data_IF_213250430099
#
_entry.id   IF_213250430099
#
_cell.length_a   1.000
_cell.length_b   1.000
_cell.length_c   1.000
_cell.angle_alpha   90.00
_cell.angle_beta   90.00
_cell.angle_gamma   90.00
#
_symmetry.space_group_name_H-M   'P 1'
#
loop_
_entity.id
_entity.type
_entity.pdbx_description
1 polymer ?
#
# COMPACT_ATOMS: atom_id res chain seq x y z
N UNK A 1 63.57 28.08 -29.16
CA UNK A 1 62.94 27.29 -27.57
C UNK A 1 61.76 27.53 -26.83
N UNK A 2 62.02 28.59 -26.49
CA UNK A 2 61.19 29.46 -25.53
C UNK A 2 59.92 30.04 -26.08
N UNK A 3 60.48 30.66 -26.93
CA UNK A 3 59.48 31.85 -27.80
C UNK A 3 58.72 30.90 -28.89
N UNK A 4 58.96 30.06 -29.43
CA UNK A 4 58.11 28.76 -30.42
C UNK A 4 57.02 28.21 -29.60
N UNK A 5 57.47 27.93 -28.32
CA UNK A 5 56.55 27.11 -27.69
C UNK A 5 55.66 28.41 -26.95
N UNK A 6 55.77 29.38 -26.56
CA UNK A 6 55.11 30.14 -26.36
C UNK A 6 53.46 30.56 -27.83
N UNK A 7 54.05 30.27 -28.50
CA UNK A 7 53.41 30.49 -29.81
C UNK A 7 52.73 29.87 -30.08
N UNK A 8 53.18 28.63 -29.75
CA UNK A 8 52.29 27.62 -30.54
C UNK A 8 51.09 26.96 -29.01
N UNK A 9 51.52 27.49 -28.19
CA UNK A 9 50.74 27.89 -27.06
C UNK A 9 49.49 28.20 -27.34
N UNK A 10 49.91 29.63 -27.76
CA UNK A 10 48.65 30.92 -27.65
C UNK A 10 47.98 30.17 -28.65
N UNK A 11 48.41 29.56 -29.66
CA UNK A 11 47.55 29.10 -30.49
C UNK A 11 47.03 28.17 -30.46
N UNK A 12 47.44 27.02 -29.75
CA UNK A 12 46.54 25.79 -29.19
C UNK A 12 45.51 26.45 -28.54
N UNK A 13 45.65 27.17 -27.17
CA UNK A 13 44.95 27.94 -26.70
C UNK A 13 43.63 28.77 -27.39
N UNK A 14 43.88 29.41 -28.25
CA UNK A 14 42.76 29.87 -29.05
C UNK A 14 42.28 29.10 -29.89
N UNK A 15 42.81 28.17 -30.41
CA UNK A 15 41.71 27.09 -31.21
C UNK A 15 40.43 26.51 -30.47
N UNK A 16 41.20 26.38 -28.95
CA UNK A 16 40.55 25.41 -27.88
C UNK A 16 38.99 26.37 -27.31
N UNK A 17 39.69 27.99 -27.51
CA UNK A 17 38.80 28.69 -26.65
C UNK A 17 37.66 29.74 -28.02
N UNK A 18 37.73 28.81 -29.24
CA UNK A 18 36.80 29.45 -30.41
C UNK A 18 37.57 31.27 -30.55
N UNK A 19 38.72 31.68 -30.23
CA UNK A 19 39.19 32.86 -30.45
C UNK A 19 39.71 33.04 -31.36
N UNK A 20 39.84 34.14 -31.90
CA UNK A 20 40.46 35.16 -33.19
C UNK A 20 41.67 35.11 -32.73
N UNK A 21 43.01 35.37 -34.16
CA UNK A 21 43.97 35.30 -33.64
C UNK A 21 44.19 36.60 -32.46
N UNK A 22 44.89 35.94 -31.46
CA UNK A 22 45.26 36.78 -30.29
C UNK A 22 46.30 37.94 -30.64
N UNK A 23 46.17 38.52 -30.22
CA UNK A 23 47.80 39.56 -30.48
C UNK A 23 48.85 39.07 -29.64
N UNK A 24 49.98 39.99 -29.75
CA UNK A 24 51.24 39.68 -29.95
C UNK A 24 51.99 37.89 -30.03
N UNK A 25 51.06 37.75 -31.24
CA UNK A 25 51.70 35.95 -32.15
C UNK A 25 52.73 36.29 -32.59
N UNK A 26 52.92 37.73 -32.79
CA UNK A 26 54.66 37.89 -33.89
C UNK A 26 55.46 37.46 -33.30
N UNK A 27 56.73 36.83 -34.40
CA UNK A 27 58.37 37.03 -33.47
C UNK A 27 58.97 37.79 -33.30
N UNK A 28 59.84 37.80 -32.07
CA UNK A 28 60.42 39.02 -31.68
C UNK A 28 61.53 39.28 -32.46
N UNK A 29 61.82 37.86 -33.19
CA UNK A 29 62.96 37.71 -34.35
C UNK A 29 62.72 38.47 -35.63
N UNK A 30 61.48 38.64 -35.50
CA UNK A 30 61.15 39.49 -37.02
C UNK A 30 60.34 40.95 -36.53
N UNK A 31 60.45 41.36 -35.69
CA UNK A 31 60.28 42.65 -34.92
C UNK A 31 61.32 43.51 -34.56
N UNK A 32 61.92 44.96 -34.69
CA UNK A 32 62.57 45.60 -34.83
C UNK A 32 62.59 45.87 -33.19
N UNK A 33 63.62 46.34 -32.44
CA UNK A 33 63.90 46.25 -30.94
C UNK A 33 62.86 47.46 -30.42
N UNK A 34 62.49 48.52 -30.89
CA UNK A 34 61.40 49.53 -30.53
C UNK A 34 60.46 49.07 -30.59
N UNK A 35 59.71 47.76 -31.47
CA UNK A 35 58.00 47.44 -31.18
C UNK A 35 58.16 46.53 -30.26
N UNK A 36 59.11 45.90 -29.73
CA UNK A 36 59.21 44.35 -28.83
C UNK A 36 58.30 44.94 -27.62
N UNK A 37 58.64 46.13 -27.10
CA UNK A 37 57.95 46.23 -26.29
C UNK A 37 56.52 46.30 -26.21
N UNK A 38 55.67 46.83 -27.21
CA UNK A 38 54.55 46.31 -27.48
C UNK A 38 54.43 45.71 -27.64
N UNK A 39 54.52 44.43 -28.22
CA UNK A 39 54.66 43.36 -28.34
C UNK A 39 54.56 42.30 -26.91
N UNK A 40 55.63 42.67 -26.16
CA UNK A 40 55.50 42.73 -24.74
C UNK A 40 54.12 42.62 -24.31
N UNK A 41 53.84 44.02 -24.01
CA UNK A 41 52.02 44.64 -23.85
C UNK A 41 51.48 43.67 -24.29
N UNK A 42 51.37 43.74 -25.18
CA UNK A 42 50.12 42.51 -26.33
C UNK A 42 50.26 41.32 -25.50
N UNK A 43 51.53 40.56 -25.84
CA UNK A 43 51.14 39.23 -24.84
C UNK A 43 51.00 39.51 -23.28
N UNK A 44 51.26 40.13 -22.45
CA UNK A 44 50.37 40.41 -21.29
C UNK A 44 49.35 40.43 -21.32
N UNK A 45 48.67 41.48 -22.16
CA UNK A 45 47.16 41.60 -22.27
C UNK A 45 46.12 40.82 -22.95
N UNK A 46 46.75 39.87 -23.70
CA UNK A 46 46.38 38.18 -23.51
C UNK A 46 46.45 37.45 -22.97
N UNK A 47 47.46 37.19 -22.05
CA UNK A 47 47.18 36.42 -20.70
C UNK A 47 46.44 36.67 -19.61
N UNK A 48 45.94 38.15 -19.36
CA UNK A 48 44.82 39.04 -18.90
C UNK A 48 43.20 38.29 -19.47
N UNK A 49 43.47 38.30 -20.27
CA UNK A 49 42.01 37.89 -21.35
C UNK A 49 41.76 36.95 -21.16
N UNK A 50 42.77 35.58 -21.52
CA UNK A 50 42.53 34.20 -21.41
C UNK A 50 42.46 33.81 -19.90
N UNK A 51 42.93 34.54 -19.37
CA UNK A 51 43.08 34.02 -17.58
C UNK A 51 41.11 34.65 -17.18
N UNK A 52 40.76 35.76 -17.41
CA UNK A 52 39.61 36.18 -17.28
C UNK A 52 38.15 35.30 -17.78
N UNK A 53 38.42 34.76 -19.40
CA UNK A 53 37.86 34.08 -19.87
C UNK A 53 37.70 32.49 -19.29
N UNK A 54 39.20 32.09 -18.60
CA UNK A 54 39.41 30.59 -17.79
C UNK A 54 38.60 30.76 -16.98
N UNK A 55 38.16 32.52 -16.14
CA UNK A 55 37.65 32.07 -14.73
C UNK A 55 36.21 32.31 -14.94
N UNK A 56 35.62 32.41 -16.05
CA UNK A 56 34.29 32.62 -16.86
C UNK A 56 33.96 31.16 -17.13
N UNK A 57 34.81 30.30 -17.89
CA UNK A 57 33.97 29.22 -17.98
C UNK A 57 34.35 28.17 -16.74
N UNK A 58 35.16 28.42 -15.59
CA UNK A 58 35.17 27.82 -14.41
C UNK A 58 33.31 27.91 -13.79
N UNK A 59 33.59 29.14 -13.72
CA UNK A 59 32.12 29.57 -12.69
C UNK A 59 31.17 28.79 -13.84
N UNK A 60 30.63 29.31 -14.74
CA UNK A 60 29.66 28.39 -16.21
C UNK A 60 29.37 26.95 -15.64
N UNK A 61 30.94 26.63 -15.52
CA UNK A 61 31.03 24.68 -15.03
C UNK A 61 29.93 24.12 -13.74
N UNK A 62 31.33 25.57 -13.22
CA UNK A 62 30.23 25.16 -11.49
C UNK A 62 29.01 25.23 -11.28
N UNK A 63 28.40 26.33 -11.77
CA UNK A 63 27.03 26.36 -12.20
C UNK A 63 26.15 25.27 -12.52
N UNK A 64 26.49 24.94 -13.93
CA UNK A 64 25.86 23.91 -14.63
C UNK A 64 26.28 22.37 -13.48
N UNK A 65 27.46 22.09 -12.67
CA UNK A 65 27.65 20.97 -11.70
C UNK A 65 26.36 21.24 -10.62
N UNK A 66 26.03 22.18 -9.95
CA UNK A 66 25.32 22.45 -9.05
C UNK A 66 23.81 22.16 -9.73
N UNK A 67 23.46 23.14 -10.90
CA UNK A 67 22.65 22.60 -11.86
C UNK A 67 21.87 21.27 -11.53
N UNK A 68 23.00 20.40 -11.89
CA UNK A 68 22.98 18.80 -11.92
C UNK A 68 22.48 18.07 -10.80
N UNK A 69 23.83 18.61 -9.90
CA UNK A 69 23.29 17.74 -8.58
C UNK A 69 21.92 18.13 -8.23
N UNK A 70 21.05 19.31 -8.38
CA UNK A 70 19.86 20.02 -8.49
C UNK A 70 18.77 18.44 -8.78
N UNK A 71 19.09 18.63 -10.20
CA UNK A 71 18.12 17.72 -11.06
C UNK A 71 17.98 16.28 -10.53
N UNK A 72 19.34 15.95 -9.81
CA UNK A 72 19.63 14.66 -9.53
C UNK A 72 18.40 13.88 -8.14
N UNK A 73 18.72 15.25 -7.72
CA UNK A 73 18.06 15.23 -6.25
C UNK A 73 16.69 15.48 -6.70
N UNK A 74 15.98 16.26 -7.38
CA UNK A 74 14.43 16.17 -7.84
C UNK A 74 14.03 14.80 -8.78
N UNK A 75 15.15 13.83 -9.38
CA UNK A 75 14.84 12.84 -10.04
C UNK A 75 14.79 12.17 -8.73
N UNK A 76 15.76 12.04 -7.91
CA UNK A 76 15.37 10.89 -7.01
C UNK A 76 13.92 11.28 -5.93
N UNK A 77 13.24 12.68 -5.94
CA UNK A 77 12.13 12.86 -5.19
C UNK A 77 11.18 12.22 -5.77
N UNK A 78 11.25 12.64 -7.25
CA UNK A 78 9.83 12.40 -8.26
C UNK A 78 9.89 10.51 -7.99
N UNK A 79 11.44 9.61 -7.87
CA UNK A 79 10.98 8.01 -8.20
C UNK A 79 10.42 8.12 -6.95
N UNK A 80 10.75 8.55 -5.96
CA UNK A 80 9.80 8.56 -4.32
C UNK A 80 8.57 9.00 -4.34
N UNK A 81 8.54 9.58 -5.35
CA UNK A 81 6.50 10.17 -5.22
C UNK A 81 5.58 9.12 -6.09
N UNK A 82 6.40 8.82 -7.35
CA UNK A 82 6.26 7.43 -7.98
C UNK A 82 5.76 6.01 -7.33
N UNK A 83 7.16 5.54 -6.61
CA UNK A 83 6.96 4.27 -6.04
C UNK A 83 5.08 4.57 -4.57
N UNK A 84 5.23 5.82 -3.88
CA UNK A 84 4.39 6.38 -3.24
C UNK A 84 3.13 5.66 -4.17
N UNK A 85 2.79 6.67 -5.16
CA UNK A 85 1.60 6.61 -5.70
C UNK A 85 1.14 4.80 -6.32
N UNK A 86 2.28 4.37 -7.07
CA UNK A 86 2.08 3.23 -6.86
C UNK A 86 1.35 2.17 -5.97
N UNK A 87 2.11 2.05 -4.76
CA UNK A 87 1.79 1.82 -3.76
C UNK A 87 0.26 1.97 -2.80
N UNK A 88 -0.13 3.39 -3.48
CA UNK A 88 -1.22 4.07 -3.36
C UNK A 88 -2.04 3.61 -3.96
N UNK A 89 -2.46 3.39 -5.59
CA UNK A 89 -2.84 2.56 -6.85
C UNK A 89 -2.94 1.13 -6.00
N UNK A 90 -2.54 0.53 -5.33
CA UNK A 90 -2.41 -0.74 -5.36
C UNK A 90 -3.99 -1.35 -4.56
N UNK A 91 -3.06 -0.02 -3.14
CA UNK A 91 -4.45 0.10 -2.34
C UNK A 91 -5.91 0.19 -2.27
N UNK A 92 -5.99 0.90 -3.45
CA UNK A 92 -6.86 1.28 -4.15
C UNK A 92 -7.78 0.31 -4.22
N UNK A 93 -7.10 -0.21 -5.22
CA UNK A 93 -7.62 -1.79 -6.40
C UNK A 93 -8.11 -2.85 -4.89
N UNK A 94 -6.88 -3.03 -3.80
CA UNK A 94 -7.40 -3.68 -3.08
C UNK A 94 -8.50 -3.53 -2.17
N UNK A 95 -8.52 -2.48 -2.24
CA UNK A 95 -10.51 -1.83 -1.66
C UNK A 95 -11.77 -1.63 -2.28
N UNK A 96 -11.01 -1.64 -4.06
CA UNK A 96 -11.83 -1.85 -5.07
C UNK A 96 -12.83 -3.14 -5.10
N UNK A 97 -12.10 -4.22 -5.07
CA UNK A 97 -11.86 -5.92 -4.68
C UNK A 97 -12.73 -6.02 -3.53
N UNK A 98 -12.56 -5.72 -2.53
CA UNK A 98 -13.24 -5.26 -1.59
C UNK A 98 -14.96 -5.19 -1.66
N UNK A 99 -15.00 -4.01 -2.19
CA UNK A 99 -16.27 -3.33 -2.05
C UNK A 99 -16.84 -4.26 -2.74
N UNK A 100 -16.72 -5.06 -4.21
CA UNK A 100 -17.17 -5.80 -5.43
C UNK A 100 -17.51 -6.91 -3.80
N UNK A 101 -16.62 -7.59 -3.61
CA UNK A 101 -17.01 -8.79 -2.77
C UNK A 101 -17.86 -8.56 -1.53
N UNK A 102 -17.69 -7.37 -0.98
CA UNK A 102 -19.42 -6.96 0.21
C UNK A 102 -20.43 -6.63 -0.80
N UNK A 103 -20.69 -5.98 -1.68
CA UNK A 103 -21.63 -5.57 -2.57
C UNK A 103 -22.04 -7.10 -2.89
N UNK A 104 -21.32 -7.87 -3.80
CA UNK A 104 -21.89 -9.33 -3.80
C UNK A 104 -22.22 -10.36 -2.65
N UNK A 105 -21.88 -10.28 -1.47
CA UNK A 105 -22.37 -10.76 -0.35
C UNK A 105 -23.70 -10.10 0.05
N UNK A 106 -23.60 -8.58 0.07
CA UNK A 106 -25.36 -7.85 0.75
C UNK A 106 -26.28 -8.18 -0.38
N UNK A 107 -25.93 -8.49 -1.85
CA UNK A 107 -26.93 -9.05 -2.50
C UNK A 107 -27.22 -11.20 -2.62
N UNK A 108 -26.03 -11.51 -2.16
CA UNK A 108 -26.58 -12.84 -1.29
C UNK A 108 -27.70 -13.20 -0.41
N UNK A 109 -26.94 -12.15 0.24
CA UNK A 109 -27.91 -11.91 1.89
C UNK A 109 -29.24 -11.51 1.46
N UNK A 110 -29.62 -10.40 1.09
CA UNK A 110 -31.00 -10.02 0.09
C UNK A 110 -31.87 -10.94 -0.19
N UNK A 111 -31.07 -11.86 -1.11
CA UNK A 111 -31.79 -13.32 -2.03
C UNK A 111 -32.36 -13.80 -0.90
N UNK A 112 -31.44 -14.45 -0.03
CA UNK A 112 -31.24 -15.57 1.52
C UNK A 112 -32.51 -14.79 1.95
N UNK A 113 -32.72 -13.78 2.82
CA UNK A 113 -33.82 -12.90 3.48
C UNK A 113 -34.96 -13.11 3.02
N UNK A 114 -35.04 -12.56 1.46
CA UNK A 114 -36.31 -12.59 0.29
C UNK A 114 -36.81 -14.38 0.40
N UNK A 115 -36.31 -15.04 0.14
CA UNK A 115 -36.75 -17.03 0.70
C UNK A 115 -36.71 -16.99 1.74
N UNK A 116 -35.99 -16.87 2.75
CA UNK A 116 -36.68 -16.92 4.54
C UNK A 116 -38.22 -16.57 4.53
N UNK A 117 -38.12 -14.77 3.98
CA UNK A 117 -39.66 -14.94 4.20
C UNK A 117 -40.73 -15.15 3.55
N UNK A 118 -40.48 -15.81 2.38
CA UNK A 118 -41.32 -16.30 1.57
C UNK A 118 -41.74 -18.19 2.31
N UNK A 119 -40.75 -18.45 2.66
CA UNK A 119 -40.86 -19.80 3.26
C UNK A 119 -42.00 -19.57 4.55
N UNK A 120 -41.25 -18.60 5.07
CA UNK A 120 -42.02 -18.37 6.76
C UNK A 120 -44.08 -18.33 6.20
N UNK A 121 -44.15 -17.61 4.94
CA UNK A 121 -45.44 -16.27 4.68
C UNK A 121 -46.24 -18.07 4.11
N UNK A 122 -45.58 -18.78 3.60
CA UNK A 122 -46.25 -20.12 3.31
C UNK A 122 -46.53 -21.09 4.14
N UNK A 123 -45.50 -21.54 4.91
CA UNK A 123 -45.91 -21.77 6.10
C UNK A 123 -46.41 -21.74 7.28
N UNK A 124 -47.07 -19.93 7.29
CA UNK A 124 -48.36 -19.27 7.90
C UNK A 124 -49.62 -19.34 7.23
N UNK A 125 -49.70 -19.78 5.72
CA UNK A 125 -50.53 -20.13 5.07
C UNK A 125 -51.02 -21.45 5.50
N UNK A 126 -49.91 -21.97 5.19
CA UNK A 126 -50.47 -24.04 5.45
C UNK A 126 -50.96 -23.86 6.94
N UNK A 127 -50.46 -23.06 7.99
CA UNK A 127 -51.15 -23.78 9.48
C UNK A 127 -52.24 -22.37 9.41
N UNK A 128 -52.52 -21.77 8.58
CA UNK A 128 -53.73 -21.44 8.72
C UNK A 128 -55.34 -22.25 8.11
N UNK A 129 -54.61 -22.82 6.72
CA UNK A 129 -55.66 -24.17 5.58
C UNK A 129 -55.84 -25.34 6.96
N UNK A 130 -54.53 -25.99 7.40
CA UNK A 130 -54.71 -27.03 8.26
C UNK A 130 -55.56 -26.27 9.60
N UNK A 131 -55.38 -24.97 10.13
CA UNK A 131 -56.42 -24.69 11.46
C UNK A 131 -57.74 -24.68 10.88
N UNK A 132 -57.97 -24.29 9.57
CA UNK A 132 -59.67 -24.40 9.10
C UNK A 132 -60.23 -25.17 8.76
N UNK A 133 -59.51 -26.28 7.76
CA UNK A 133 -59.97 -27.86 8.09
C UNK A 133 -60.33 -28.38 9.06
N UNK A 134 -59.53 -28.67 10.40
CA UNK A 134 -59.85 -29.24 11.70
C UNK A 134 -61.19 -29.01 12.47
N UNK A 135 -61.74 -27.63 11.71
CA UNK A 135 -62.60 -26.72 12.55
C UNK A 135 -64.10 -27.36 11.37
N UNK A 136 -63.90 -27.83 10.15
CA UNK A 136 -65.04 -28.40 9.24
C UNK A 136 -65.68 -29.50 9.54
N UNK A 137 -65.51 -30.91 9.96
CA UNK A 137 -65.73 -31.94 10.25
C UNK A 137 -66.25 -32.20 11.40
N UNK A 138 -67.91 -32.25 11.94
CA UNK A 138 -68.02 -32.31 12.65
C UNK A 138 -68.45 -34.33 12.71
N UNK A 139 -67.73 -35.18 13.36
CA UNK A 139 -67.48 -36.47 13.26
C UNK A 139 -67.28 -37.12 14.46
N UNK A 140 -68.21 -37.63 14.65
CA UNK A 140 -68.00 -39.54 15.75
C UNK A 140 -67.35 -39.26 17.07
N UNK A 141 -67.63 -39.50 18.38
CA UNK A 141 -67.42 -39.81 19.70
C UNK A 141 -66.79 -40.54 19.64
N UNK A 142 -66.33 -41.42 18.87
CA UNK A 142 -64.79 -42.31 18.99
C UNK A 142 -63.26 -42.42 18.58
N UNK A 143 -63.67 -41.23 17.80
CA UNK A 143 -62.19 -41.11 17.47
C UNK A 143 -61.47 -40.15 18.66
N UNK A 144 -62.28 -39.10 19.78
CA UNK A 144 -61.51 -38.89 20.84
C UNK A 144 -60.46 -39.74 21.72
N UNK A 145 -60.78 -40.70 21.98
CA UNK A 145 -60.33 -41.59 23.13
C UNK A 145 -58.72 -41.61 22.46
N UNK A 146 -59.12 -42.29 20.72
CA UNK A 146 -57.40 -42.51 20.47
C UNK A 146 -56.90 -41.23 20.15
N UNK A 147 -57.17 -40.09 19.77
CA UNK A 147 -56.53 -38.54 19.67
C UNK A 147 -55.90 -38.45 21.26
N UNK A 148 -57.11 -38.90 22.68
CA UNK A 148 -56.28 -38.66 23.76
C UNK A 148 -55.10 -39.40 24.24
N UNK A 149 -55.35 -40.64 24.01
CA UNK A 149 -54.01 -41.59 23.93
C UNK A 149 -52.62 -41.19 23.48
N UNK A 150 -52.98 -40.75 22.07
CA UNK A 150 -51.87 -40.18 20.94
C UNK A 150 -51.26 -38.82 21.49
N UNK A 151 -52.40 -38.00 22.23
CA UNK A 151 -52.00 -36.58 22.91
C UNK A 151 -50.94 -37.16 23.82
N UNK A 152 -51.72 -37.77 25.00
CA UNK A 152 -50.65 -38.14 25.83
C UNK A 152 -49.43 -38.87 25.85
N UNK A 153 -49.52 -39.77 24.73
CA UNK A 153 -48.34 -40.51 24.56
C UNK A 153 -46.94 -39.49 23.58
N UNK A 154 -47.73 -38.28 23.21
CA UNK A 154 -46.61 -37.29 22.56
C UNK A 154 -46.20 -36.46 23.60
N UNK A 155 -46.61 -36.32 24.70
CA UNK A 155 -46.41 -35.10 25.68
C UNK A 155 -45.99 -35.79 26.39
N UNK A 156 -45.94 -36.77 26.71
CA UNK A 156 -44.85 -37.66 27.30
C UNK A 156 -43.51 -37.73 26.89
N UNK A 157 -43.49 -38.11 25.50
CA UNK A 157 -42.22 -38.26 24.56
C UNK A 157 -41.73 -36.48 25.24
N UNK A 158 -41.96 -35.33 24.76
CA UNK A 158 -41.96 -34.71 24.91
C UNK A 158 -41.24 -33.86 26.19
N UNK A 159 -41.76 -34.36 27.33
CA UNK A 159 -41.19 -34.64 28.67
C UNK A 159 -40.08 -34.98 28.71
N UNK A 160 -40.10 -36.05 28.21
CA UNK A 160 -38.59 -37.03 28.43
C UNK A 160 -37.62 -36.62 27.33
N UNK A 161 -37.99 -35.73 26.63
CA UNK A 161 -36.94 -34.63 25.55
C UNK A 161 -36.15 -33.71 26.26
N UNK A 162 -37.23 -33.16 26.87
CA UNK A 162 -37.31 -31.58 27.75
C UNK A 162 -35.94 -31.80 29.02
N UNK A 163 -36.46 -32.71 29.57
CA UNK A 163 -35.54 -33.45 30.53
C UNK A 163 -33.94 -33.45 29.82
N UNK A 164 -34.04 -34.65 29.09
CA UNK A 164 -32.87 -35.20 28.31
C UNK A 164 -31.80 -33.64 27.85
N UNK A 165 -32.90 -32.50 27.78
CA UNK A 165 -31.77 -31.53 26.96
C UNK A 165 -31.26 -30.70 28.36
N UNK A 166 -32.27 -30.29 29.23
CA UNK A 166 -31.77 -30.09 30.59
C UNK A 166 -30.94 -30.64 31.31
N UNK A 167 -30.72 -32.28 31.14
CA UNK A 167 -29.63 -32.80 31.79
C UNK A 167 -28.38 -32.21 30.71
N UNK A 168 -28.55 -32.43 29.57
CA UNK A 168 -27.74 -32.26 28.70
C UNK A 168 -27.05 -31.02 28.78
N UNK A 169 -27.04 -29.77 28.75
CA UNK A 169 -27.21 -28.53 29.38
C UNK A 169 -26.74 -27.85 30.28
N UNK A 170 -27.21 -29.10 31.52
CA UNK A 170 -26.24 -28.67 32.77
C UNK A 170 -24.94 -29.60 32.21
N UNK A 171 -24.52 -30.93 32.01
CA UNK A 171 -23.79 -31.61 31.61
C UNK A 171 -22.34 -30.78 30.74
N UNK A 172 -23.07 -29.71 29.88
CA UNK A 172 -22.04 -28.97 29.34
C UNK A 172 -21.53 -27.74 29.79
N UNK A 173 -22.76 -27.22 30.79
CA UNK A 173 -22.04 -26.14 31.70
C UNK A 173 -20.64 -26.77 32.45
N UNK A 174 -20.73 -28.10 33.03
CA UNK A 174 -20.22 -28.39 34.23
C UNK A 174 -18.61 -28.76 32.82
N UNK A 175 -18.46 -29.09 31.83
CA UNK A 175 -17.85 -29.01 30.96
C UNK A 175 -17.18 -27.71 30.68
N UNK A 176 -17.77 -26.83 30.32
CA UNK A 176 -17.34 -25.43 30.39
C UNK A 176 -16.45 -25.00 31.01
N UNK A 177 -17.04 -25.21 32.56
CA UNK A 177 -16.55 -24.58 33.98
C UNK A 177 -15.15 -25.51 33.96
N UNK A 178 -15.07 -27.00 33.41
CA UNK A 178 -13.70 -27.26 33.81
C UNK A 178 -13.02 -27.30 32.88
N UNK A 179 -13.06 -26.37 31.44
CA UNK A 179 -12.65 -26.15 30.58
C UNK A 179 -11.77 -24.78 30.81
N UNK A 180 -12.51 -23.85 31.57
CA UNK A 180 -12.22 -22.42 32.03
C UNK A 180 -11.04 -22.53 33.02
N UNK A 181 -11.40 -23.61 34.34
CA UNK A 181 -10.58 -23.93 35.16
C UNK A 181 -9.37 -24.34 34.86
N UNK A 182 -9.33 -25.23 33.61
CA UNK A 182 -7.91 -25.91 33.08
C UNK A 182 -7.46 -24.63 32.08
N UNK A 183 -7.74 -23.74 31.64
CA UNK A 183 -7.13 -22.70 30.67
C UNK A 183 -6.30 -21.73 31.40
N UNK A 184 -7.60 -21.41 32.92
CA UNK A 184 -6.83 -20.86 33.74
C UNK A 184 -5.41 -21.19 34.64
N UNK A 185 -5.46 -22.41 34.78
CA UNK A 185 -4.16 -22.97 35.02
C UNK A 185 -3.11 -23.15 33.91
N UNK A 186 -3.84 -22.97 32.92
CA UNK A 186 -2.51 -23.56 32.20
C UNK A 186 -1.68 -22.14 31.82
N UNK A 187 -2.51 -21.18 31.73
CA UNK A 187 -2.19 -19.90 31.05
C UNK A 187 -1.40 -19.48 32.69
N UNK A 188 -1.47 -19.61 33.98
CA UNK A 188 -0.81 -19.19 35.44
C UNK A 188 0.51 -20.49 35.47
N UNK A 189 0.23 -21.71 34.74
CA UNK A 189 1.68 -22.46 34.75
C UNK A 189 2.67 -21.78 33.50
N UNK A 190 2.33 -20.98 32.16
CA UNK A 190 3.14 -20.35 31.36
C UNK A 190 3.65 -19.24 31.82
N UNK A 191 2.35 -18.35 32.91
CA UNK A 191 3.27 -17.04 33.69
C UNK A 191 4.38 -17.43 34.44
N UNK A 192 4.23 -18.33 35.39
CA UNK A 192 5.47 -18.89 36.09
C UNK A 192 6.30 -19.24 34.97
N UNK A 193 6.32 -20.21 34.21
CA UNK A 193 7.72 -20.31 33.68
C UNK A 193 8.03 -19.34 32.31
N UNK A 194 7.66 -18.31 32.55
CA UNK A 194 8.26 -16.91 31.98
C UNK A 194 9.07 -16.55 33.07
N UNK A 195 8.32 -16.63 34.09
CA UNK A 195 8.90 -15.50 35.18
C UNK A 195 10.22 -16.21 35.57
N UNK A 196 10.05 -17.53 35.70
CA UNK A 196 11.63 -18.62 35.62
C UNK A 196 12.59 -18.58 34.77
N UNK A 197 12.28 -17.53 34.05
CA UNK A 197 13.48 -17.50 32.36
C UNK A 197 14.36 -15.87 32.67
N UNK A 198 13.89 -15.14 33.90
CA UNK A 198 14.60 -14.24 33.68
C UNK A 198 15.83 -14.42 35.25
#
# INVERSE_FOLDING_TARGET
TSEECYLNLARSISSRLDLDRLPGQRSLIQVPKIERETVKKERQNTIELLSQRIEILKNQLQHKENLLSEYERDMSRLKQAEALADAKGEQLDQFINELRSKETEIQLLRQSLDRTREALLNEQRSVATFKKSRNSTPTSNFSSIKEQRQRKAIQEKLKRKDYEIDTLKNQLEERDKKLQLLSDQTMKMRIQMVMFKV
#
